data_IF_206456284523
#
_entry.id   IF_206456284523
#
_cell.length_a   1.000
_cell.length_b   1.000
_cell.length_c   1.000
_cell.angle_alpha   90.00
_cell.angle_beta   90.00
_cell.angle_gamma   90.00
#
_symmetry.space_group_name_H-M   'P 1'
#
loop_
_entity.id
_entity.type
_entity.pdbx_description
1 polymer ?
#
# COMPACT_ATOMS: atom_id res chain seq x y z
N UNK A 1 9.31 -20.74 -12.15
CA UNK A 1 9.10 -21.31 -11.10
C UNK A 1 8.84 -19.99 -9.60
N UNK A 2 7.74 -19.58 -9.87
CA UNK A 2 7.39 -18.73 -8.76
C UNK A 2 7.96 -19.29 -7.91
N UNK A 3 8.84 -18.52 -6.68
CA UNK A 3 8.90 -18.86 -5.59
C UNK A 3 7.97 -18.91 -4.69
N UNK A 4 7.37 -20.02 -3.79
CA UNK A 4 6.23 -19.98 -2.53
C UNK A 4 6.64 -19.30 -2.03
N UNK A 5 7.12 -17.57 -1.76
CA UNK A 5 6.92 -17.37 -0.57
C UNK A 5 5.81 -17.83 0.20
N UNK A 6 6.34 -18.38 0.99
CA UNK A 6 5.61 -19.03 2.60
C UNK A 6 5.65 -17.21 3.33
N UNK A 7 4.05 -16.50 2.60
CA UNK A 7 3.84 -15.16 2.93
C UNK A 7 3.46 -15.12 4.58
N UNK A 8 4.34 -15.19 5.52
CA UNK A 8 3.96 -14.99 7.03
C UNK A 8 3.11 -14.11 7.52
N UNK A 9 2.28 -13.44 6.49
CA UNK A 9 1.30 -12.15 6.97
C UNK A 9 0.57 -12.55 6.14
N UNK A 10 -1.12 -12.16 6.15
CA UNK A 10 -2.14 -11.88 5.38
C UNK A 10 -2.14 -10.50 4.43
N UNK A 11 -2.68 -10.47 3.51
CA UNK A 11 -2.04 -8.96 2.77
C UNK A 11 -2.27 -8.95 1.32
N UNK A 12 -1.40 -7.74 0.88
CA UNK A 12 -1.21 -7.42 -0.10
C UNK A 12 0.12 -7.63 -0.79
N UNK A 13 0.49 -8.08 -1.53
CA UNK A 13 2.00 -8.33 -2.36
C UNK A 13 2.01 -8.43 -4.09
N UNK A 14 3.00 -7.14 -4.34
CA UNK A 14 3.49 -6.83 -5.39
C UNK A 14 3.88 -8.26 -6.26
N UNK A 15 3.72 -8.64 -7.28
CA UNK A 15 4.45 -9.67 -7.77
C UNK A 15 5.01 -8.79 -8.85
N UNK A 16 6.85 -9.48 -8.37
CA UNK A 16 8.01 -8.78 -9.18
C UNK A 16 8.27 -9.50 -10.07
N UNK A 17 7.57 -10.78 -10.50
CA UNK A 17 8.38 -11.31 -11.87
C UNK A 17 7.16 -10.63 -12.86
N UNK A 18 6.29 -10.18 -12.68
CA UNK A 18 4.49 -9.67 -13.56
C UNK A 18 5.70 -8.08 -13.78
N UNK A 19 6.70 -7.62 -13.24
CA UNK A 19 7.23 -6.39 -13.00
C UNK A 19 5.28 -6.01 -11.91
N UNK A 20 5.10 -6.29 -11.15
CA UNK A 20 4.12 -5.10 -10.49
C UNK A 20 2.67 -5.00 -11.32
N UNK A 21 2.57 -6.02 -12.50
CA UNK A 21 1.50 -5.99 -13.01
C UNK A 21 0.55 -6.73 -12.44
N UNK A 22 0.78 -7.87 -11.90
CA UNK A 22 0.26 -8.80 -10.83
C UNK A 22 0.55 -8.20 -9.69
N UNK A 23 -0.50 -8.42 -8.46
CA UNK A 23 -0.55 -8.80 -6.93
C UNK A 23 -1.57 -9.48 -6.57
N UNK A 24 -1.36 -10.06 -5.71
CA UNK A 24 -1.92 -11.41 -5.04
C UNK A 24 -2.35 -10.56 -3.76
N UNK A 25 -3.38 -11.15 -3.10
CA UNK A 25 -4.56 -11.06 -1.99
C UNK A 25 -4.11 -12.16 -1.64
N UNK A 26 -3.68 -12.47 -0.37
CA UNK A 26 -3.60 -13.43 1.10
C UNK A 26 -4.64 -12.80 1.59
N UNK A 27 -5.87 -14.37 1.91
CA UNK A 27 -6.76 -13.49 3.25
C UNK A 27 -6.52 -14.50 4.82
N UNK A 28 -7.32 -14.01 5.78
CA UNK A 28 -6.43 -14.22 7.12
C UNK A 28 -6.80 -16.03 7.32
N UNK A 29 -7.96 -16.67 6.45
CA UNK A 29 -7.96 -18.09 6.18
C UNK A 29 -6.97 -18.78 5.17
N UNK A 30 -6.44 -17.85 4.67
CA UNK A 30 -5.08 -18.31 4.09
C UNK A 30 -5.49 -18.87 2.27
N UNK A 31 -6.65 -18.54 1.86
CA UNK A 31 -7.54 -18.27 1.05
C UNK A 31 -6.62 -17.14 -0.37
N UNK A 32 -6.12 -17.64 -1.81
CA UNK A 32 -5.23 -16.68 -2.08
C UNK A 32 -6.35 -16.27 -3.82
N UNK A 33 -5.83 -15.01 -3.74
CA UNK A 33 -6.20 -14.80 -4.85
C UNK A 33 -5.23 -13.91 -5.37
N UNK A 34 -5.23 -13.35 -7.33
CA UNK A 34 -4.42 -12.88 -7.89
C UNK A 34 -5.19 -12.06 -8.70
N UNK A 35 -4.93 -10.81 -8.76
CA UNK A 35 -5.43 -10.00 -9.75
C UNK A 35 -4.44 -8.86 -10.67
N UNK A 36 -4.83 -8.23 -11.56
CA UNK A 36 -4.01 -7.37 -12.42
C UNK A 36 -4.56 -6.00 -12.64
N UNK A 37 -3.78 -4.96 -12.03
CA UNK A 37 -3.42 -3.75 -12.67
C UNK A 37 -4.21 -3.14 -14.05
N UNK A 38 -4.60 -2.29 -14.15
CA UNK A 38 -4.82 -1.78 -15.49
C UNK A 38 -3.83 -0.97 -16.32
N UNK A 39 -4.03 -1.16 -17.38
CA UNK A 39 -3.23 -0.97 -18.39
C UNK A 39 -2.42 0.34 -17.93
N UNK A 40 -1.08 0.59 -17.81
CA UNK A 40 -0.29 1.62 -17.66
C UNK A 40 -0.12 2.03 -16.30
N UNK A 41 -0.84 1.31 -15.14
CA UNK A 41 -0.61 1.06 -13.71
C UNK A 41 0.44 -0.05 -13.40
N UNK A 42 0.67 0.17 -12.17
CA UNK A 42 1.52 -0.91 -11.69
C UNK A 42 1.41 -0.99 -10.05
N UNK A 43 1.21 -2.18 -9.40
CA UNK A 43 0.93 -1.89 -7.81
C UNK A 43 2.22 -1.79 -7.31
N UNK A 44 1.68 -0.57 -6.23
CA UNK A 44 2.88 0.09 -5.28
C UNK A 44 2.40 -0.77 -3.76
N UNK A 45 3.39 -1.34 -3.67
CA UNK A 45 3.50 -2.18 -2.22
C UNK A 45 3.48 -1.06 -1.08
N UNK A 46 4.36 -0.05 -1.20
CA UNK A 46 4.24 1.10 -0.31
C UNK A 46 2.98 2.01 -0.32
N UNK A 47 1.98 1.76 -1.07
CA UNK A 47 0.45 2.57 -0.73
C UNK A 47 -0.50 1.52 -0.92
N UNK A 48 -0.13 0.06 -1.15
CA UNK A 48 -1.32 -0.78 -1.45
C UNK A 48 -2.65 -0.83 -2.59
N UNK A 49 -1.88 0.09 -3.38
CA UNK A 49 -2.72 0.35 -4.49
C UNK A 49 -2.16 0.16 -6.04
N UNK A 50 -3.06 0.31 -7.42
CA UNK A 50 -2.53 -0.02 -7.98
C UNK A 50 -2.02 1.72 -8.87
N UNK A 51 -0.58 2.14 -8.73
CA UNK A 51 -0.07 3.78 -9.45
C UNK A 51 0.46 3.46 -10.43
N UNK A 52 0.32 5.03 -11.13
CA UNK A 52 1.22 5.02 -12.59
C UNK A 52 2.67 4.12 -12.79
N UNK A 53 2.81 3.41 -13.64
CA UNK A 53 4.15 2.80 -13.73
C UNK A 53 5.49 3.49 -13.13
N UNK A 54 5.68 5.25 -13.31
CA UNK A 54 6.68 5.36 -12.82
C UNK A 54 6.48 5.98 -11.45
N UNK A 55 5.79 5.91 -10.74
CA UNK A 55 5.81 6.25 -9.46
C UNK A 55 6.25 5.40 -8.62
N UNK A 56 6.23 3.87 -9.33
CA UNK A 56 6.43 2.52 -8.82
C UNK A 56 7.55 2.07 -8.88
N UNK A 57 8.48 1.82 -7.96
CA UNK A 57 9.34 1.17 -7.39
C UNK A 57 9.31 -0.53 -7.25
N UNK A 58 8.92 -0.74 -8.32
CA UNK A 58 8.43 -2.55 -7.73
C UNK A 58 9.73 -3.53 -7.59
N UNK A 59 11.08 -3.18 -7.77
CA UNK A 59 12.02 -4.15 -7.17
C UNK A 59 12.29 -3.83 -5.61
N UNK A 60 11.58 -2.79 -5.00
CA UNK A 60 11.42 -2.59 -3.42
C UNK A 60 10.61 -3.26 -2.99
N UNK A 61 9.26 -3.69 -4.00
CA UNK A 61 8.31 -4.65 -2.97
C UNK A 61 8.66 -5.44 -2.26
N UNK A 62 9.91 -6.46 -2.34
CA UNK A 62 9.89 -7.41 -1.29
C UNK A 62 10.08 -7.04 -0.30
N UNK A 63 10.76 -5.48 0.14
CA UNK A 63 11.44 -5.39 1.43
C UNK A 63 9.91 -4.51 2.06
N UNK A 64 9.34 -4.08 1.52
CA UNK A 64 7.92 -3.26 1.70
C UNK A 64 6.86 -4.39 1.95
N UNK A 65 6.72 -6.12 2.17
CA UNK A 65 6.28 -7.05 2.54
C UNK A 65 5.11 -6.82 3.97
N UNK A 66 6.37 -6.31 4.78
CA UNK A 66 6.40 -5.82 6.12
C UNK A 66 5.08 -4.92 6.72
N UNK A 67 4.95 -4.56 5.55
CA UNK A 67 3.60 -2.95 5.68
C UNK A 67 2.04 -3.81 5.87
N UNK A 68 2.03 -4.96 5.58
CA UNK A 68 1.20 -5.87 5.51
C UNK A 68 0.97 -6.04 7.16
N UNK A 69 1.66 -5.99 7.63
CA UNK A 69 1.23 -6.23 9.57
C UNK A 69 0.33 -5.24 9.70
N UNK A 70 0.41 -4.18 9.31
CA UNK A 70 -0.51 -2.76 9.60
C UNK A 70 -1.98 -3.22 9.15
N UNK A 71 -2.43 -4.29 8.87
CA UNK A 71 -3.19 -4.59 8.21
C UNK A 71 -3.86 -5.22 9.01
N UNK A 72 -5.30 -4.95 9.28
CA UNK A 72 -6.63 -5.38 10.17
C UNK A 72 -5.84 -5.32 11.63
N UNK A 73 -4.98 -4.42 11.78
CA UNK A 73 -4.64 -3.50 12.88
C UNK A 73 -5.98 -2.95 13.67
N UNK A 74 -6.17 -3.18 15.42
CA UNK A 74 -7.60 -1.84 15.50
C UNK A 74 -7.16 -0.94 15.77
N UNK A 75 -7.85 0.11 15.30
CA UNK A 75 -7.53 1.33 14.82
C UNK A 75 -7.53 1.88 16.42
N UNK A 76 -6.04 2.49 16.87
CA UNK A 76 -5.51 3.13 18.34
C UNK A 76 -6.23 4.35 18.52
N UNK A 77 -6.44 5.31 17.49
CA UNK A 77 -7.25 6.49 17.47
C UNK A 77 -8.63 6.31 17.18
N UNK A 78 -9.36 7.06 17.95
CA UNK A 78 -10.61 7.28 17.66
C UNK A 78 -11.07 7.96 16.23
N UNK A 79 -12.36 7.34 15.35
CA UNK A 79 -12.32 7.59 14.01
C UNK A 79 -13.28 9.21 13.95
N UNK A 80 -13.46 9.36 15.22
CA UNK A 80 -13.96 10.80 15.31
C UNK A 80 -12.01 12.00 15.50
N UNK A 81 -11.58 11.60 16.28
CA UNK A 81 -10.07 12.16 15.83
C UNK A 81 -9.74 13.16 14.63
N UNK A 82 -10.08 14.54 14.54
CA UNK A 82 -9.05 15.30 13.44
C UNK A 82 -7.81 14.86 12.84
N UNK A 83 -7.50 14.46 11.73
CA UNK A 83 -6.67 13.72 11.43
C UNK A 83 -5.66 15.18 10.67
N UNK A 84 -5.98 16.28 11.22
CA UNK A 84 -5.18 17.22 10.62
C UNK A 84 -6.46 18.36 11.40
N UNK A 85 -5.50 19.40 12.36
CA UNK A 85 -5.64 20.42 13.42
C UNK A 85 -5.35 21.78 12.16
N UNK A 86 -6.62 21.93 11.29
CA UNK A 86 -6.41 23.42 10.67
C UNK A 86 -6.31 24.56 11.27
N UNK A 87 -5.15 24.85 11.95
CA UNK A 87 -5.34 26.14 12.88
C UNK A 87 -5.32 27.27 11.76
N UNK A 88 -5.79 28.50 12.58
CA UNK A 88 -5.36 29.85 12.07
C UNK A 88 -4.25 30.31 11.47
N UNK A 89 -3.50 29.84 12.65
CA UNK A 89 -1.84 30.17 12.28
C UNK A 89 -1.18 29.18 10.99
N UNK A 90 -1.65 27.74 10.85
CA UNK A 90 -1.27 26.91 9.72
C UNK A 90 -1.83 27.76 8.21
N UNK A 91 -3.19 28.11 8.64
CA UNK A 91 -3.94 28.56 7.09
C UNK A 91 -2.96 30.25 6.94
N UNK A 92 -2.32 31.25 7.83
CA UNK A 92 -1.65 32.05 7.64
C UNK A 92 -0.42 31.97 7.14
N UNK A 93 0.37 30.96 7.60
CA UNK A 93 1.23 30.48 7.20
C UNK A 93 1.57 29.72 5.30
N UNK A 94 0.39 29.58 5.50
CA UNK A 94 -0.03 28.99 3.69
C UNK A 94 -0.46 29.97 2.83
N UNK A 95 -1.31 30.72 3.61
CA UNK A 95 -1.42 31.70 2.19
C UNK A 95 -1.21 33.26 2.51
N UNK A 96 -1.28 33.10 3.91
CA UNK A 96 -0.52 35.26 4.48
C UNK A 96 1.15 35.36 4.16
N UNK A 97 1.62 34.50 4.05
CA UNK A 97 2.98 34.47 4.24
C UNK A 97 3.70 34.54 3.15
N UNK A 98 4.04 36.19 2.38
CA UNK A 98 4.23 36.48 1.66
C UNK A 98 5.59 37.14 1.81
#
# INVERSE_FOLDING_TARGET
MSAVVVKEYPGFFADVETRCQAWHYCDIDGRQATFLCPNGTQFSQAVLVCDWWFNVRCELSPKLYAINGRLYQRPTESPTRPHRVITKELLENIFAKK
#
